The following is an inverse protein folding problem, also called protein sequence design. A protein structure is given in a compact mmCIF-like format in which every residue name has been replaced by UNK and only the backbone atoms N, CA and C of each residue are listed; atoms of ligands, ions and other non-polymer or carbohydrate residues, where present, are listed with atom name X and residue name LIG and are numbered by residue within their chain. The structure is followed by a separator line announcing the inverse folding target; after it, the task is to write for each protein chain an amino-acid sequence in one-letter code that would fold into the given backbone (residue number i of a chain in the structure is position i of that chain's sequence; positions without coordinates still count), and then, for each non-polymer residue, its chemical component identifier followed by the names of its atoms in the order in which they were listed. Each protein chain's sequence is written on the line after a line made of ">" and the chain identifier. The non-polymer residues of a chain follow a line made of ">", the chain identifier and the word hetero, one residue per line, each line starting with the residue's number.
data_IF_668211748107
#
_entry.id   IF_668211748107
#
_cell.length_a   1.000
_cell.length_b   1.000
_cell.length_c   1.000
_cell.angle_alpha   90.00
_cell.angle_beta   90.00
_cell.angle_gamma   90.00
#
_symmetry.space_group_name_H-M   'P 1'
#
loop_
_entity.id
_entity.type
_entity.pdbx_description
1 polymer ?
#
# COMPACT_ATOMS: atom_id res chain seq x y z
N UNK A 1 13.68 -3.25 27.08
CA UNK A 1 12.97 -3.91 26.09
C UNK A 1 12.95 -3.38 24.70
N UNK A 2 12.39 -3.99 23.71
CA UNK A 2 12.31 -3.61 22.54
C UNK A 2 10.73 -3.28 22.44
N UNK A 3 9.80 -4.28 22.71
CA UNK A 3 8.74 -4.49 22.74
C UNK A 3 7.68 -4.34 24.24
N UNK A 4 8.37 -2.90 24.84
CA UNK A 4 7.62 -2.61 26.52
C UNK A 4 5.51 -2.71 26.26
N UNK A 5 5.25 -2.89 24.80
CA UNK A 5 3.77 -2.77 25.10
C UNK A 5 3.14 -4.18 25.56
N UNK A 6 4.11 -5.12 25.07
CA UNK A 6 3.88 -6.38 24.90
C UNK A 6 4.05 -7.24 26.42
N UNK A 7 5.11 -6.44 27.63
CA UNK A 7 5.06 -6.90 28.59
C UNK A 7 4.30 -6.41 30.07
N UNK A 8 4.61 -7.30 31.10
CA UNK A 8 3.52 -6.77 32.01
C UNK A 8 4.42 -5.76 33.15
N UNK A 9 3.30 -4.80 33.03
CA UNK A 9 4.31 -3.85 34.23
C UNK A 9 3.85 -4.29 35.37
N UNK A 10 5.47 -3.67 36.35
CA UNK A 10 6.08 -4.25 36.75
C UNK A 10 5.16 -3.64 38.44
N UNK A 11 5.46 -4.60 39.26
CA UNK A 11 5.15 -4.28 40.93
C UNK A 11 3.48 -3.93 40.72
N UNK A 12 3.25 -2.53 41.40
CA UNK A 12 2.11 -1.91 41.97
C UNK A 12 1.34 -1.14 40.34
N UNK A 13 2.53 -1.21 39.43
CA UNK A 13 1.74 -0.32 37.89
C UNK A 13 1.50 -1.11 37.12
N UNK A 14 1.39 -2.88 37.23
CA UNK A 14 0.39 -3.92 36.70
C UNK A 14 -0.96 -3.46 37.07
N UNK A 15 -1.51 -2.68 37.99
CA UNK A 15 -2.83 -2.45 38.21
C UNK A 15 -3.48 -1.02 38.14
N UNK A 16 -2.74 -0.14 37.47
CA UNK A 16 -3.10 0.62 36.62
C UNK A 16 -4.11 0.53 35.43
N UNK A 17 -4.80 0.92 35.50
CA UNK A 17 -6.16 0.89 34.34
C UNK A 17 -5.14 0.99 32.57
N UNK A 18 -5.86 -0.02 31.91
CA UNK A 18 -5.45 0.10 30.83
C UNK A 18 -4.74 1.94 29.93
N UNK A 19 -5.52 2.68 30.24
CA UNK A 19 -5.42 4.19 29.80
C UNK A 19 -3.97 4.66 30.61
N UNK A 20 -4.31 4.73 31.98
CA UNK A 20 -2.99 4.69 32.43
C UNK A 20 -1.92 4.36 32.39
N UNK A 21 -1.86 3.00 32.15
CA UNK A 21 -0.85 2.47 31.26
C UNK A 21 0.33 3.28 29.70
N UNK A 22 -1.28 3.44 28.80
CA UNK A 22 -0.45 3.85 27.97
C UNK A 22 0.17 5.25 27.96
N UNK A 23 -0.40 5.59 29.58
CA UNK A 23 0.29 7.59 29.40
C UNK A 23 1.50 7.50 29.61
N UNK A 24 2.11 6.07 30.59
CA UNK A 24 3.15 5.45 31.51
C UNK A 24 3.90 5.41 29.95
N UNK A 25 3.79 4.53 28.97
CA UNK A 25 4.12 4.13 27.66
C UNK A 25 4.27 5.79 26.86
N UNK A 26 3.57 6.20 26.90
CA UNK A 26 3.71 7.83 25.95
C UNK A 26 5.04 8.33 26.89
N UNK A 27 4.98 8.67 27.60
CA UNK A 27 5.95 9.54 28.73
C UNK A 27 7.44 8.45 28.57
N UNK A 28 8.03 7.51 28.22
CA UNK A 28 9.10 6.48 28.70
C UNK A 28 9.42 6.04 26.96
N UNK A 29 8.64 5.26 26.14
CA UNK A 29 8.73 5.06 24.76
C UNK A 29 7.42 5.53 23.88
N UNK A 30 7.67 6.70 23.72
CA UNK A 30 6.61 7.45 22.65
C UNK A 30 6.59 7.04 21.20
N UNK A 31 7.71 6.18 20.90
CA UNK A 31 7.94 5.30 19.69
C UNK A 31 7.19 4.62 19.51
N UNK A 32 6.74 3.33 20.66
CA UNK A 32 5.69 2.37 20.70
C UNK A 32 4.53 2.94 21.09
N UNK A 33 3.86 3.86 21.00
CA UNK A 33 2.26 4.34 21.33
C UNK A 33 1.65 3.99 19.95
N UNK A 34 1.85 3.99 18.45
CA UNK A 34 1.24 3.48 17.43
C UNK A 34 0.71 1.84 17.94
N UNK A 35 1.85 0.97 18.42
CA UNK A 35 1.52 -0.48 18.92
C UNK A 35 0.78 -0.76 19.77
N UNK A 36 0.84 -0.12 20.84
CA UNK A 36 0.00 -0.06 22.17
C UNK A 36 -1.08 0.60 22.22
N UNK A 37 -1.58 1.80 21.63
CA UNK A 37 -2.98 2.19 20.94
C UNK A 37 -3.97 0.94 20.38
N UNK A 38 -2.55 0.50 18.79
CA UNK A 38 -3.47 -0.59 18.32
C UNK A 38 -3.94 -1.70 19.52
N UNK A 39 -3.01 -2.27 20.33
CA UNK A 39 -3.29 -3.22 21.44
C UNK A 39 -4.25 -2.78 22.15
N UNK A 40 -4.49 -1.55 22.71
CA UNK A 40 -5.67 -0.79 23.69
C UNK A 40 -7.07 -0.82 22.79
N UNK A 41 -7.10 -0.24 21.54
CA UNK A 41 -8.19 -0.32 20.85
C UNK A 41 -8.56 -1.60 20.64
N UNK A 42 -7.90 -3.11 20.11
CA UNK A 42 -8.33 -3.89 20.58
C UNK A 42 -8.56 -4.84 21.32
N UNK A 43 -8.12 -4.60 22.55
CA UNK A 43 -8.59 -5.22 24.19
C UNK A 43 -9.99 -4.77 24.02
N UNK A 44 -10.39 -3.14 23.85
CA UNK A 44 -11.76 -2.67 24.28
C UNK A 44 -12.76 -2.74 23.08
N UNK A 45 -11.98 -2.53 22.17
CA UNK A 45 -13.37 -2.80 20.62
C UNK A 45 -13.10 -3.70 20.09
N UNK A 46 -12.41 -4.69 19.96
CA UNK A 46 -11.95 -6.12 19.33
C UNK A 46 -10.71 -5.86 18.07
N UNK A 47 -10.65 -6.95 17.76
CA UNK A 47 -9.53 -6.63 16.89
C UNK A 47 -10.16 -6.41 14.94
N UNK A 48 -11.14 -6.65 14.55
CA UNK A 48 -12.03 -5.60 14.17
C UNK A 48 -11.46 -4.49 13.79
N UNK A 49 -11.40 -4.14 14.49
CA UNK A 49 -10.88 -2.22 14.66
C UNK A 49 -9.53 -2.09 14.09
N UNK A 50 -8.39 -2.92 14.32
CA UNK A 50 -7.64 -2.50 14.12
C UNK A 50 -6.39 -3.86 13.18
N UNK A 51 -7.41 -4.46 12.92
CA UNK A 51 -7.18 -5.35 11.04
C UNK A 51 -7.33 -4.31 10.24
N UNK A 52 -6.42 -4.23 9.11
CA UNK A 52 -6.39 -3.72 8.28
C UNK A 52 -6.87 -4.44 6.75
N UNK A 53 -7.94 -5.30 7.02
CA UNK A 53 -8.49 -6.19 5.68
C UNK A 53 -9.60 -4.93 4.94
N UNK A 54 -9.53 -4.96 3.95
CA UNK A 54 -10.23 -4.20 3.03
C UNK A 54 -11.43 -4.78 2.92
N UNK A 55 -12.54 -3.55 3.47
CA UNK A 55 -14.41 -3.92 3.51
C UNK A 55 -14.17 -4.25 2.05
N UNK A 56 -15.15 -5.54 1.40
CA UNK A 56 -15.42 -5.93 0.08
C UNK A 56 -15.96 -4.54 -0.62
N UNK A 57 -15.94 -4.40 -1.38
CA UNK A 57 -16.57 -2.91 -1.89
C UNK A 57 -18.15 -3.32 -2.27
N UNK A 58 -18.92 -4.22 -2.37
CA UNK A 58 -20.27 -4.54 -2.33
C UNK A 58 -20.84 -4.37 -1.02
N UNK A 59 -20.17 -4.23 -0.04
CA UNK A 59 -20.53 -3.78 1.56
C UNK A 59 -21.00 -2.33 1.55
N UNK A 60 -19.70 -1.49 1.25
CA UNK A 60 -19.84 -0.41 0.82
C UNK A 60 -21.00 0.13 -0.02
N UNK A 61 -21.48 -0.87 -0.97
CA UNK A 61 -22.48 -0.03 -2.29
C UNK A 61 -23.90 -0.56 -1.18
N UNK A 62 -24.06 -1.42 -0.49
CA UNK A 62 -24.82 -1.95 0.19
C UNK A 62 -25.51 -0.54 0.60
N UNK A 63 -24.41 0.64 1.60
CA UNK A 63 -24.78 1.22 2.29
C UNK A 63 -24.56 2.52 1.48
N UNK A 64 -24.64 2.60 -0.25
CA UNK A 64 -24.52 3.58 -0.30
C UNK A 64 -25.83 3.94 -1.49
N UNK A 65 -26.37 5.14 -1.62
CA UNK A 65 -27.76 5.63 -1.60
C UNK A 65 -27.43 6.74 -2.78
N UNK A 66 -28.64 6.93 -3.18
CA UNK A 66 -28.43 8.64 -4.16
C UNK A 66 -27.99 9.70 -3.12
N UNK A 67 -28.28 10.24 -1.95
CA UNK A 67 -27.80 10.65 -1.41
C UNK A 67 -26.09 10.58 -0.66
N UNK A 68 -25.98 9.32 -1.16
CA UNK A 68 -24.43 9.31 -0.11
C UNK A 68 -23.78 8.43 -0.84
N UNK A 69 -22.99 9.34 -2.20
CA UNK A 69 -22.05 9.13 -2.90
C UNK A 69 -21.01 8.06 -2.38
N UNK A 70 -19.98 7.20 -3.12
CA UNK A 70 -19.04 6.88 -2.69
C UNK A 70 -17.60 7.88 -3.10
N UNK A 71 -16.65 7.90 -2.00
CA UNK A 71 -15.40 8.95 -2.35
C UNK A 71 -14.17 7.76 -2.41
N UNK A 72 -13.45 7.74 -3.28
CA UNK A 72 -12.04 6.78 -3.51
C UNK A 72 -11.10 7.81 -3.07
N UNK A 73 -10.41 8.01 -1.90
CA UNK A 73 -9.08 8.87 -1.84
C UNK A 73 -8.23 7.87 -2.46
N UNK A 74 -7.81 8.08 -3.13
CA UNK A 74 -6.51 7.22 -4.17
C UNK A 74 -5.21 7.61 -3.81
N UNK A 75 -4.69 6.35 -3.71
CA UNK A 75 -2.96 6.05 -2.88
C UNK A 75 -2.19 5.97 -4.17
N UNK A 76 -1.01 5.79 -4.37
CA UNK A 76 -0.20 5.78 -5.76
C UNK A 76 0.03 4.28 -5.90
N UNK A 77 -0.31 4.01 -7.15
CA UNK A 77 -0.47 2.93 -7.96
C UNK A 77 -1.34 2.07 -6.99
N UNK A 78 -2.49 2.22 -6.45
CA UNK A 78 -3.78 1.82 -6.67
C UNK A 78 -4.94 2.28 -7.64
N UNK A 79 -5.72 1.31 -8.37
CA UNK A 79 -6.87 1.39 -9.05
C UNK A 79 -7.93 1.36 -8.40
N UNK A 80 -8.61 2.07 -7.64
CA UNK A 80 -10.29 1.59 -7.11
C UNK A 80 -11.50 1.30 -8.08
N UNK A 81 -11.60 1.85 -9.26
CA UNK A 81 -12.38 1.22 -10.12
C UNK A 81 -12.76 -0.66 -10.58
N UNK A 82 -11.14 -0.79 -10.67
CA UNK A 82 -11.63 -2.08 -11.23
C UNK A 82 -13.10 -2.79 -10.68
N UNK A 83 -13.25 -2.64 -8.91
CA UNK A 83 -13.65 -2.91 -7.96
C UNK A 83 -15.69 -2.38 -8.18
N UNK A 84 -15.48 -1.61 -8.85
CA UNK A 84 -16.27 -0.55 -8.88
C UNK A 84 -16.71 -1.41 -10.51
N UNK A 85 -16.26 -1.53 -11.12
CA UNK A 85 -16.55 -2.18 -12.69
C UNK A 85 -17.07 -3.71 -12.43
N UNK A 86 -16.08 -4.66 -11.60
CA UNK A 86 -16.85 -6.16 -11.10
C UNK A 86 -17.97 -6.18 -10.53
N UNK A 87 -17.73 -5.19 -9.74
CA UNK A 87 -19.52 -5.45 -9.07
C UNK A 87 -20.80 -4.92 -10.19
N UNK A 88 -20.40 -3.72 -11.03
CA UNK A 88 -21.19 -3.33 -11.85
C UNK A 88 -21.47 -4.27 -12.71
N UNK A 89 -20.70 -5.20 -13.53
CA UNK A 89 -21.00 -6.31 -14.28
C UNK A 89 -21.72 -7.55 -13.61
N UNK A 90 -21.37 -7.48 -12.42
CA UNK A 90 -22.76 -9.19 -11.70
C UNK A 90 -23.53 -7.71 -11.00
N UNK A 91 -24.02 -6.75 -11.23
CA UNK A 91 -25.51 -5.98 -11.14
C UNK A 91 -25.98 -5.68 -12.47
N UNK A 92 -25.46 -5.51 -13.46
CA UNK A 92 -25.74 -5.26 -14.90
C UNK A 92 -26.05 -3.48 -15.29
N UNK A 93 -24.73 -2.88 -14.12
CA UNK A 93 -24.41 -1.47 -14.90
C UNK A 93 -23.10 -1.67 -15.77
N UNK A 94 -23.18 -1.29 -16.69
CA UNK A 94 -21.52 -1.62 -17.48
C UNK A 94 -22.08 -0.33 -18.68
N UNK A 95 -20.90 -0.18 -18.82
CA UNK A 95 -20.87 0.99 -20.15
C UNK A 95 -21.45 0.16 -21.47
N UNK A 96 -20.88 -1.49 -21.89
CA UNK A 96 -21.89 -1.76 -22.44
C UNK A 96 -23.45 -2.13 -22.77
N UNK A 97 -24.16 -1.59 -21.75
CA UNK A 97 -25.91 -1.29 -22.20
C UNK A 97 -25.97 -0.32 -21.04
N UNK A 98 -25.27 1.39 -21.11
CA UNK A 98 -25.69 2.38 -21.34
C UNK A 98 -25.49 2.71 -20.01
N UNK A 99 -25.67 1.96 -19.01
CA UNK A 99 -25.83 2.11 -17.52
C UNK A 99 -25.07 2.52 -16.26
N UNK A 100 -23.52 2.54 -17.23
CA UNK A 100 -22.07 2.76 -16.22
C UNK A 100 -21.99 4.22 -17.22
N UNK A 101 -21.04 5.36 -16.75
CA UNK A 101 -21.13 6.47 -16.95
C UNK A 101 -19.75 6.55 -16.53
N UNK A 102 -18.38 5.99 -17.80
CA UNK A 102 -16.95 6.21 -16.71
C UNK A 102 -16.45 8.21 -17.38
N UNK A 103 -16.28 8.91 -16.42
CA UNK A 103 -15.41 10.37 -17.07
C UNK A 103 -14.20 10.47 -15.90
N UNK A 104 -13.08 10.76 -16.95
CA UNK A 104 -11.68 11.06 -16.43
C UNK A 104 -12.04 12.38 -16.52
N UNK A 105 -12.21 13.27 -15.41
CA UNK A 105 -12.00 14.68 -15.21
C UNK A 105 -10.44 15.29 -15.78
N UNK A 106 -10.61 16.00 -16.91
CA UNK A 106 -9.39 17.10 -16.89
C UNK A 106 -10.07 18.80 -17.84
N UNK A 107 -9.19 19.09 -18.48
CA UNK A 107 -10.40 20.44 -19.41
C UNK A 107 -10.87 19.99 -20.30
N UNK A 108 -12.11 20.68 -20.15
CA UNK A 108 -13.14 20.05 -21.06
C UNK A 108 -14.23 19.41 -20.62
N UNK A 109 -13.61 18.37 -19.76
CA UNK A 109 -14.63 16.70 -19.34
C UNK A 109 -15.99 17.37 -18.62
N UNK A 110 -15.94 18.74 -17.80
CA UNK A 110 -16.88 19.13 -16.91
C UNK A 110 -18.11 18.77 -17.39
N UNK A 111 -18.42 19.31 -18.67
CA UNK A 111 -20.14 19.34 -19.32
C UNK A 111 -20.58 18.08 -19.51
N UNK A 112 -19.22 16.99 -19.68
CA UNK A 112 -19.45 15.41 -20.05
C UNK A 112 -20.09 15.07 -18.43
N UNK A 113 -19.39 15.20 -17.93
CA UNK A 113 -19.69 14.65 -16.47
C UNK A 113 -21.11 15.51 -15.71
N UNK A 114 -21.23 16.76 -15.95
CA UNK A 114 -22.66 17.33 -15.79
C UNK A 114 -23.57 16.45 -16.57
N UNK A 115 -23.38 16.18 -17.82
CA UNK A 115 -24.23 15.49 -18.49
C UNK A 115 -24.88 14.22 -17.94
N UNK A 116 -23.71 13.15 -18.02
CA UNK A 116 -23.75 11.50 -17.45
C UNK A 116 -24.29 12.05 -15.78
N UNK A 117 -24.15 12.86 -15.02
CA UNK A 117 -25.14 13.23 -13.83
C UNK A 117 -26.48 13.33 -14.02
N UNK A 118 -26.96 14.16 -14.98
CA UNK A 118 -28.27 14.38 -15.32
C UNK A 118 -28.99 13.17 -15.54
N UNK A 119 -28.09 12.50 -16.89
CA UNK A 119 -29.02 11.46 -17.12
C UNK A 119 -29.07 10.30 -16.37
N UNK A 120 -28.20 10.10 -15.42
CA UNK A 120 -28.20 9.02 -14.09
C UNK A 120 -29.04 9.37 -13.36
N UNK A 121 -29.20 10.53 -13.26
CA UNK A 121 -30.33 10.92 -12.20
C UNK A 121 -31.60 10.55 -12.15
N UNK A 122 -31.59 10.76 -13.73
CA UNK A 122 -33.39 10.69 -14.29
C UNK A 122 -33.77 9.41 -14.38
N UNK A 123 -32.35 8.35 -14.89
CA UNK A 123 -32.49 6.72 -15.38
C UNK A 123 -31.94 5.63 -14.67
N UNK A 124 -31.09 5.98 -13.25
CA UNK A 124 -31.12 5.12 -12.40
C UNK A 124 -30.07 5.00 -13.02
N UNK A 125 -28.59 5.22 -13.30
CA UNK A 125 -27.55 4.66 -13.86
C UNK A 125 -26.54 4.94 -12.71
N UNK A 126 -25.12 4.72 -12.89
CA UNK A 126 -23.72 4.63 -12.12
C UNK A 126 -22.87 5.88 -13.44
N UNK A 127 -22.66 6.61 -12.06
CA UNK A 127 -21.19 7.59 -12.77
C UNK A 127 -19.89 7.42 -11.96
N UNK A 128 -18.85 7.23 -12.95
CA UNK A 128 -17.81 7.20 -11.98
C UNK A 128 -17.22 8.35 -12.49
N UNK A 129 -16.73 9.54 -11.50
CA UNK A 129 -15.74 10.75 -11.72
C UNK A 129 -14.87 10.58 -11.38
N UNK A 130 -13.73 10.53 -12.09
CA UNK A 130 -12.05 10.04 -11.75
C UNK A 130 -11.50 11.47 -11.71
N UNK A 131 -10.18 11.54 -10.73
CA UNK A 131 -9.09 12.86 -10.99
C UNK A 131 -10.51 13.87 -10.61
N UNK A 132 -11.12 13.90 -9.54
CA UNK A 132 -12.08 15.48 -9.68
C UNK A 132 -11.05 16.39 -9.38
N UNK A 133 -9.68 16.83 -8.23
CA UNK A 133 -9.11 17.92 -7.95
C UNK A 133 -7.93 18.24 -9.36
N UNK A 134 -8.21 17.36 -10.30
CA UNK A 134 -7.89 18.03 -11.78
C UNK A 134 -8.53 19.68 -12.08
N UNK A 135 -9.89 19.50 -11.68
CA UNK A 135 -11.05 20.40 -12.13
C UNK A 135 -11.75 21.41 -10.77
N UNK A 136 -10.59 21.87 -10.22
CA UNK A 136 -10.92 22.61 -8.95
C UNK A 136 -11.63 23.73 -8.72
N UNK A 137 -12.01 24.72 -10.41
CA UNK A 137 -13.22 25.26 -10.40
C UNK A 137 -14.31 24.94 -10.68
N UNK A 138 -14.30 23.58 -11.12
CA UNK A 138 -16.31 23.10 -11.19
C UNK A 138 -16.64 22.18 -9.74
N UNK A 139 -15.64 22.51 -8.86
CA UNK A 139 -15.60 20.87 -7.79
C UNK A 139 -17.16 21.89 -6.50
N UNK A 140 -17.76 23.28 -6.71
CA UNK A 140 -18.34 24.18 -5.86
C UNK A 140 -19.91 23.45 -7.27
N UNK A 141 -19.62 23.44 -8.64
CA UNK A 141 -21.32 23.19 -8.90
C UNK A 141 -20.89 21.60 -8.67
N UNK A 142 -20.27 20.75 -8.77
CA UNK A 142 -20.45 19.25 -8.59
C UNK A 142 -21.16 19.28 -7.49
N UNK A 143 -20.63 20.12 -6.44
CA UNK A 143 -21.46 19.83 -5.01
C UNK A 143 -22.69 20.03 -4.76
N UNK A 144 -23.35 21.35 -5.56
CA UNK A 144 -24.49 21.52 -5.85
C UNK A 144 -25.13 20.65 -6.91
N UNK A 145 -24.71 20.05 -7.89
CA UNK A 145 -25.53 18.86 -8.56
C UNK A 145 -25.48 17.67 -7.43
N UNK A 146 -24.72 17.05 -7.12
CA UNK A 146 -24.43 15.58 -5.95
C UNK A 146 -25.70 16.19 -4.83
N UNK A 147 -26.04 17.36 -4.69
CA UNK A 147 -26.97 17.40 -3.14
C UNK A 147 -28.01 17.41 -3.87
N UNK A 148 -28.11 18.12 -4.97
CA UNK A 148 -29.45 18.51 -5.89
C UNK A 148 -30.01 16.99 -6.02
N UNK A 149 -29.49 16.03 -6.84
CA UNK A 149 -29.68 14.44 -6.68
C UNK A 149 -29.93 13.41 -6.01
N UNK A 150 -29.05 14.26 -4.33
CA UNK A 150 -29.72 13.09 -3.38
C UNK A 150 -31.24 13.39 -2.94
N UNK A 151 -32.14 14.14 -3.66
CA UNK A 151 -33.26 13.90 -3.00
C UNK A 151 -34.48 13.79 -4.91
N UNK A 152 -35.04 12.95 -4.88
CA UNK A 152 -35.91 12.44 -5.80
C UNK A 152 -35.38 12.00 -7.14
N UNK A 153 -34.14 11.69 -6.95
CA UNK A 153 -33.65 10.86 -8.24
C UNK A 153 -33.60 9.66 -8.49
N UNK A 154 -33.49 8.73 -9.39
CA UNK A 154 -33.81 7.65 -9.70
C UNK A 154 -33.11 6.48 -8.35
N UNK A 155 -33.73 5.60 -7.81
CA UNK A 155 -33.49 4.82 -6.56
C UNK A 155 -32.18 4.10 -7.07
N UNK A 156 -31.61 3.86 -8.10
CA UNK A 156 -30.22 2.96 -8.59
C UNK A 156 -29.52 4.02 -9.35
N UNK A 157 -29.58 5.39 -8.77
CA UNK A 157 -28.33 6.05 -9.16
C UNK A 157 -27.32 6.46 -8.02
N UNK A 158 -26.67 6.41 -8.45
CA UNK A 158 -25.18 6.04 -7.61
C UNK A 158 -23.65 6.86 -8.41
N UNK A 159 -22.90 7.76 -7.61
CA UNK A 159 -22.00 8.25 -7.59
C UNK A 159 -20.70 7.88 -7.51
N UNK A 160 -19.43 7.59 -7.85
CA UNK A 160 -18.48 6.91 -7.38
C UNK A 160 -17.13 8.62 -7.91
N UNK A 161 -16.87 8.92 -7.16
CA UNK A 161 -15.64 9.64 -7.28
C UNK A 161 -14.20 9.88 -6.84
N UNK A 162 -13.00 9.76 -7.68
CA UNK A 162 -12.22 9.82 -6.81
C UNK A 162 -11.34 11.39 -6.90
N UNK A 163 -10.33 11.21 -5.82
CA UNK A 163 -9.61 12.24 -6.06
C UNK A 163 -8.23 11.48 -5.14
N UNK A 164 -7.19 12.40 -5.35
CA UNK A 164 -5.53 12.36 -4.42
C UNK A 164 -5.89 13.36 -3.20
N UNK A 165 -5.09 13.02 -2.12
CA UNK A 165 -5.42 13.63 -1.02
C UNK A 165 -4.85 14.99 -1.12
N UNK A 166 -4.93 16.37 -0.85
CA UNK A 166 -4.12 17.38 -1.09
C UNK A 166 -3.08 17.27 -0.06
N UNK A 167 -1.75 17.98 -0.92
CA UNK A 167 -1.05 18.03 0.36
C UNK A 167 -0.61 18.53 1.83
N UNK A 168 -1.61 19.21 1.80
CA UNK A 168 -1.37 19.98 3.49
C UNK A 168 -3.24 20.55 3.41
N UNK A 169 -3.21 20.53 4.60
CA UNK A 169 -5.07 20.60 5.00
C UNK A 169 -5.14 22.39 4.22
N UNK A 170 -4.87 23.39 3.91
CA UNK A 170 -4.70 24.82 3.53
C UNK A 170 -4.76 24.43 1.96
N UNK A 171 -4.15 23.56 1.34
CA UNK A 171 -4.26 23.64 -0.13
C UNK A 171 -5.75 22.62 -0.66
N UNK A 172 -6.68 22.21 0.42
CA UNK A 172 -7.57 21.07 0.38
C UNK A 172 -8.82 21.92 -0.51
N UNK A 173 -9.05 21.30 -1.35
CA UNK A 173 -9.85 22.01 -2.55
C UNK A 173 -11.44 21.24 -2.31
N UNK A 174 -11.64 20.21 -1.98
CA UNK A 174 -12.83 19.25 -2.05
C UNK A 174 -13.49 19.65 -1.52
N UNK A 175 -14.86 20.03 -1.58
CA UNK A 175 -16.15 20.62 -1.45
C UNK A 175 -16.34 20.25 0.39
N UNK A 176 -16.91 20.63 1.38
CA UNK A 176 -16.78 20.10 2.23
C UNK A 176 -18.05 19.12 2.36
N UNK A 177 -19.50 19.36 1.75
CA UNK A 177 -20.86 18.94 1.05
C UNK A 177 -20.31 17.61 0.57
N UNK A 178 -19.61 17.68 -0.14
CA UNK A 178 -19.12 16.15 -0.74
C UNK A 178 -18.89 15.04 0.24
N UNK A 179 -17.74 16.02 0.57
CA UNK A 179 -16.37 14.84 1.65
C UNK A 179 -18.10 14.31 3.21
N UNK A 180 -18.67 15.25 4.04
CA UNK A 180 -19.65 14.73 4.23
C UNK A 180 -20.67 13.99 4.01
N UNK A 181 -21.02 14.43 3.07
CA UNK A 181 -22.11 13.28 2.67
C UNK A 181 -21.57 11.67 2.41
N UNK A 182 -20.68 11.92 1.87
CA UNK A 182 -19.77 10.33 0.87
C UNK A 182 -19.25 9.10 2.34
N UNK A 183 -19.51 8.03 1.38
CA UNK A 183 -18.54 6.85 1.96
C UNK A 183 -17.31 7.10 1.80
N UNK A 184 -16.55 7.10 2.58
CA UNK A 184 -14.78 7.60 2.10
C UNK A 184 -14.46 6.68 2.26
N UNK A 185 -13.72 5.79 0.94
CA UNK A 185 -12.72 4.30 0.56
C UNK A 185 -11.38 5.05 0.56
N UNK A 186 -10.38 4.65 1.16
CA UNK A 186 -9.10 4.18 1.66
C UNK A 186 -8.71 3.13 1.01
N UNK A 187 -8.36 2.90 -0.45
CA UNK A 187 -7.19 1.72 -0.98
C UNK A 187 -5.48 2.09 -0.44
N UNK A 188 -5.43 1.57 0.91
CA UNK A 188 -4.18 2.02 1.29
C UNK A 188 -3.28 0.86 0.67
N UNK A 189 -2.09 1.51 -0.26
CA UNK A 189 -0.89 0.40 -0.15
C UNK A 189 -0.85 -0.63 0.87
N UNK A 190 -1.14 -2.17 1.16
CA UNK A 190 -0.50 -2.77 2.17
C UNK A 190 1.53 -2.38 2.43
N UNK A 191 1.54 -2.05 3.92
CA UNK A 191 2.52 -1.36 4.01
C UNK A 191 3.71 -2.50 4.86
N UNK A 192 4.67 -2.82 4.62
CA UNK A 192 5.83 -3.79 5.46
C UNK A 192 5.77 -4.93 4.44
N UNK A 193 6.94 -5.95 5.19
CA UNK A 193 7.57 -6.64 4.25
C UNK A 193 6.69 -7.84 3.80
N UNK A 194 5.85 -8.24 4.70
CA UNK A 194 5.01 -9.65 4.51
C UNK A 194 4.32 -8.91 3.01
N UNK A 195 3.17 -7.43 2.62
CA UNK A 195 2.56 -7.50 2.26
C UNK A 195 3.22 -6.99 1.06
N UNK A 196 4.56 -6.31 0.71
CA UNK A 196 4.97 -5.78 -0.52
C UNK A 196 5.75 -7.13 -1.25
N UNK A 197 6.02 -7.93 -0.23
CA UNK A 197 6.62 -9.42 -0.68
C UNK A 197 5.71 -10.44 -1.70
N UNK A 198 4.84 -10.62 -1.17
CA UNK A 198 3.47 -10.92 -1.92
C UNK A 198 2.97 -10.10 -3.09
N UNK A 199 3.00 -9.07 -3.11
CA UNK A 199 3.15 -8.20 -4.47
C UNK A 199 4.30 -7.85 -5.29
N UNK A 200 4.80 -8.19 -4.93
CA UNK A 200 6.14 -8.40 -5.75
C UNK A 200 5.99 -9.44 -6.50
N UNK A 201 6.04 -10.72 -5.77
CA UNK A 201 5.73 -12.13 -6.62
C UNK A 201 4.57 -12.26 -7.56
N UNK A 202 3.20 -11.31 -7.32
CA UNK A 202 2.44 -11.14 -7.85
C UNK A 202 2.43 -10.47 -9.31
N UNK A 203 3.65 -10.15 -9.56
CA UNK A 203 3.88 -9.13 -10.83
C UNK A 203 4.10 -10.83 -11.89
N UNK A 204 4.04 -12.04 -11.17
CA UNK A 204 4.78 -13.26 -11.92
C UNK A 204 3.67 -14.40 -12.04
N UNK A 205 4.02 -15.10 -13.00
CA UNK A 205 2.84 -16.42 -12.99
C UNK A 205 3.68 -17.36 -12.80
N UNK A 206 2.60 -18.84 -12.62
CA UNK A 206 3.47 -20.38 -12.66
C UNK A 206 4.54 -20.39 -13.60
N UNK A 207 3.73 -20.29 -15.04
CA UNK A 207 4.53 -20.00 -16.30
C UNK A 207 5.67 -18.86 -16.34
N UNK A 208 5.64 -18.08 -15.53
CA UNK A 208 7.15 -17.19 -15.33
C UNK A 208 8.18 -18.23 -14.71
N UNK A 209 7.70 -18.77 -13.61
CA UNK A 209 8.27 -19.70 -12.68
C UNK A 209 8.82 -20.55 -13.09
N UNK A 210 8.64 -21.20 -14.36
CA UNK A 210 8.69 -22.14 -15.39
C UNK A 210 9.71 -21.78 -16.27
N UNK A 211 9.82 -21.02 -16.97
CA UNK A 211 10.14 -20.01 -17.87
C UNK A 211 11.31 -20.88 -18.67
N UNK A 212 12.70 -20.87 -17.33
CA UNK A 212 14.18 -21.51 -17.54
C UNK A 212 14.41 -22.52 -17.13
N UNK A 213 15.39 -22.96 -18.42
CA UNK A 213 16.15 -24.19 -17.85
C UNK A 213 16.57 -24.56 -16.98
N UNK A 214 16.92 -23.60 -16.12
CA UNK A 214 17.89 -23.61 -15.06
C UNK A 214 16.80 -23.47 -14.11
N UNK A 215 15.59 -24.29 -13.80
CA UNK A 215 15.09 -23.87 -12.79
C UNK A 215 14.93 -23.57 -11.61
N UNK A 216 15.79 -24.45 -11.09
CA UNK A 216 16.31 -23.76 -9.15
C UNK A 216 16.80 -22.68 -9.01
N UNK A 217 17.63 -22.43 -10.05
CA UNK A 217 18.65 -21.13 -10.05
C UNK A 217 17.54 -20.01 -10.27
N UNK A 218 17.07 -19.92 -11.47
CA UNK A 218 15.90 -18.45 -11.94
C UNK A 218 15.15 -19.02 -10.50
N UNK A 219 13.91 -19.69 -10.08
CA UNK A 219 13.43 -19.42 -9.16
C UNK A 219 14.03 -18.65 -7.93
N UNK A 220 14.76 -19.30 -7.36
CA UNK A 220 15.95 -18.70 -5.98
C UNK A 220 16.09 -17.36 -6.43
N UNK A 221 17.25 -16.91 -7.33
CA UNK A 221 17.46 -15.39 -7.67
C UNK A 221 15.67 -14.78 -7.74
N UNK A 222 15.04 -15.72 -8.35
CA UNK A 222 13.76 -14.22 -8.52
C UNK A 222 13.16 -13.95 -7.22
N UNK A 223 13.57 -15.07 -6.76
CA UNK A 223 12.70 -14.90 -5.20
C UNK A 223 13.25 -13.72 -4.25
N UNK A 224 14.32 -13.98 -4.27
CA UNK A 224 15.32 -13.24 -3.76
C UNK A 224 15.69 -11.51 -4.32
N UNK A 225 15.42 -11.80 -5.27
CA UNK A 225 15.08 -10.26 -6.03
C UNK A 225 13.36 -9.64 -5.31
N UNK A 226 12.21 -10.27 -5.55
CA UNK A 226 11.11 -10.04 -5.43
C UNK A 226 11.66 -9.57 -3.28
N UNK A 227 12.20 -10.11 -2.92
CA UNK A 227 12.97 -9.93 -1.23
C UNK A 227 13.31 -8.69 -1.71
N UNK A 228 14.28 -8.52 -2.26
CA UNK A 228 15.30 -6.90 -2.55
C UNK A 228 14.68 -6.12 -3.08
N UNK A 229 13.70 -5.97 -3.90
CA UNK A 229 12.31 -5.53 -4.09
C UNK A 229 11.67 -4.72 -2.87
N UNK A 230 11.40 -5.39 -2.26
CA UNK A 230 10.50 -5.19 -0.95
C UNK A 230 11.50 -4.38 -0.07
N UNK A 231 12.52 -4.91 -0.10
CA UNK A 231 13.08 -3.90 0.91
C UNK A 231 13.75 -2.59 0.41
N UNK A 232 14.13 -2.44 -0.80
CA UNK A 232 13.95 -1.00 -1.69
C UNK A 232 13.09 -0.03 -1.28
N UNK A 233 12.19 -0.76 -1.73
CA UNK A 233 10.66 0.07 -1.95
C UNK A 233 10.28 0.56 0.02
N UNK A 234 10.67 -0.67 0.60
CA UNK A 234 10.02 0.05 2.05
C UNK A 234 11.46 0.25 2.75
N UNK A 235 12.42 0.56 2.75
CA UNK A 235 13.56 1.30 3.22
C UNK A 235 13.27 2.72 2.97
N UNK A 236 12.58 3.36 1.88
CA UNK A 236 12.13 4.63 2.10
C UNK A 236 11.37 5.63 3.59
N UNK A 237 10.53 4.47 4.42
CA UNK A 237 9.94 4.77 5.45
C UNK A 237 11.07 5.10 6.36
N UNK A 238 11.94 4.45 6.63
CA UNK A 238 13.07 4.97 7.97
C UNK A 238 14.18 6.66 7.68
N UNK A 239 13.03 7.12 5.95
CA UNK A 239 13.97 8.35 6.26
C UNK A 239 15.41 8.20 5.65
N UNK A 240 16.30 9.21 5.95
CA UNK A 240 17.45 8.98 5.94
C UNK A 240 18.45 7.72 6.33
N UNK A 241 17.99 7.45 7.25
CA UNK A 241 18.70 6.04 7.86
C UNK A 241 18.04 5.06 6.63
N UNK A 242 17.07 4.82 6.29
CA UNK A 242 16.88 4.38 4.47
C UNK A 242 17.63 4.37 3.70
N UNK A 243 17.33 5.84 2.90
CA UNK A 243 17.41 6.39 1.89
C UNK A 243 17.83 7.99 1.94
N UNK A 244 19.34 8.47 1.70
CA UNK A 244 19.88 9.72 1.50
C UNK A 244 18.72 10.65 1.14
N UNK A 245 18.11 10.08 -0.18
CA UNK A 245 17.15 10.71 -1.24
C UNK A 245 15.97 9.84 -1.62
N UNK A 246 15.22 10.31 -1.55
CA UNK A 246 13.59 9.64 -2.34
C UNK A 246 13.98 9.33 -3.99
N UNK A 247 14.39 7.74 -4.15
CA UNK A 247 14.04 7.38 -5.39
C UNK A 247 13.03 6.85 -5.55
N UNK A 248 12.47 6.85 -7.50
CA UNK A 248 10.89 6.28 -7.42
C UNK A 248 11.39 4.22 -7.98
N UNK A 249 11.84 3.82 -7.25
CA UNK A 249 11.65 2.08 -7.85
C UNK A 249 10.28 1.95 -7.81
N UNK A 250 10.06 1.18 -8.85
CA UNK A 250 9.10 0.77 -9.30
C UNK A 250 8.88 -0.56 -10.04
N UNK A 251 7.52 -1.65 -10.00
CA UNK A 251 7.62 -2.66 -10.57
C UNK A 251 8.21 -3.18 -11.53
N UNK A 252 8.04 -1.71 -12.75
CA UNK A 252 9.04 -2.39 -13.88
C UNK A 252 10.69 -2.66 -14.05
N UNK A 253 11.30 -1.80 -12.67
CA UNK A 253 12.47 -2.32 -12.21
C UNK A 253 12.86 -4.06 -12.26
N UNK A 254 11.41 -4.32 -11.39
CA UNK A 254 11.65 -5.83 -10.79
C UNK A 254 11.45 -6.73 -12.01
N UNK A 255 10.54 -6.37 -13.20
CA UNK A 255 10.22 -7.07 -13.96
C UNK A 255 10.79 -7.50 -15.62
N UNK A 256 11.73 -5.87 -15.31
CA UNK A 256 12.58 -6.36 -16.63
C UNK A 256 14.22 -7.03 -15.80
N UNK A 257 14.21 -6.68 -14.56
CA UNK A 257 15.19 -7.63 -14.03
C UNK A 257 14.89 -9.21 -14.35
N UNK A 258 13.77 -9.49 -13.51
CA UNK A 258 13.44 -10.53 -13.98
C UNK A 258 13.64 -11.39 -15.75
N UNK A 259 13.30 -10.46 -16.37
CA UNK A 259 13.42 -10.86 -18.09
C UNK A 259 15.21 -11.06 -18.25
N UNK A 260 15.96 -10.36 -17.77
CA UNK A 260 17.57 -10.15 -17.86
C UNK A 260 17.75 -11.64 -17.14
N UNK A 261 17.22 -11.73 -16.30
CA UNK A 261 17.74 -13.25 -15.32
C UNK A 261 17.31 -14.31 -16.34
N UNK A 262 16.29 -14.61 -17.00
CA UNK A 262 16.26 -15.23 -17.56
C UNK A 262 17.02 -15.55 -18.73
N UNK A 263 17.48 -13.96 -19.62
CA UNK A 263 18.26 -14.00 -20.56
C UNK A 263 19.89 -14.34 -20.35
N UNK A 264 19.99 -13.96 -19.43
CA UNK A 264 21.89 -14.25 -18.59
C UNK A 264 21.56 -16.19 -18.77
N UNK A 265 20.50 -16.23 -17.70
CA UNK A 265 20.90 -17.78 -17.72
C UNK A 265 20.63 -18.87 -18.97
N UNK A 266 19.71 -18.84 -19.16
CA UNK A 266 19.62 -19.29 -20.99
C UNK A 266 21.10 -19.16 -21.63
N UNK A 267 21.58 -17.65 -21.83
CA UNK A 267 23.01 -17.63 -22.94
C UNK A 267 24.06 -18.28 -22.07
N UNK A 268 23.74 -18.93 -20.69
CA UNK A 268 25.41 -18.97 -19.99
C UNK A 268 25.11 -20.53 -19.19
N UNK A 269 25.82 -21.04 -19.61
CA UNK A 269 26.41 -22.45 -18.68
C UNK A 269 26.24 -22.69 -17.23
N UNK A 270 26.81 -21.78 -16.66
CA UNK A 270 26.62 -21.34 -15.01
C UNK A 270 26.25 -19.84 -15.02
N UNK A 271 25.58 -19.95 -13.48
CA UNK A 271 25.25 -18.58 -12.89
C UNK A 271 26.32 -17.47 -13.01
N UNK A 272 26.05 -15.86 -13.82
CA UNK A 272 27.04 -14.92 -13.62
C UNK A 272 26.74 -14.40 -12.88
N UNK A 273 27.27 -14.35 -11.41
CA UNK A 273 26.62 -13.77 -10.44
C UNK A 273 27.53 -12.26 -10.46
N UNK A 274 28.78 -12.19 -10.80
CA UNK A 274 28.54 -10.57 -11.36
C UNK A 274 28.04 -9.58 -11.59
N UNK A 275 27.91 -10.28 -13.05
CA UNK A 275 27.39 -9.88 -14.40
C UNK A 275 25.80 -9.10 -13.45
N UNK A 276 25.68 -10.60 -13.30
CA UNK A 276 23.83 -10.25 -12.16
C UNK A 276 23.96 -9.10 -11.45
N UNK A 277 24.54 -9.18 -10.51
CA UNK A 277 24.77 -8.30 -9.54
C UNK A 277 25.03 -6.78 -9.70
N UNK A 278 25.84 -6.50 -11.21
CA UNK A 278 25.70 -5.69 -11.37
C UNK A 278 25.00 -4.85 -12.66
N UNK A 279 24.54 -5.82 -13.27
CA UNK A 279 23.28 -5.23 -13.87
C UNK A 279 21.96 -4.86 -13.17
N UNK A 280 21.72 -5.71 -12.11
CA UNK A 280 20.70 -5.24 -11.55
C UNK A 280 20.85 -4.32 -10.21
N UNK A 281 22.40 -3.98 -9.39
CA UNK A 281 22.65 -2.82 -8.39
C UNK A 281 23.22 -1.23 -9.14
N UNK A 282 23.85 -1.86 -10.54
CA UNK A 282 24.17 -0.53 -11.39
C UNK A 282 23.42 0.36 -12.45
N UNK A 283 22.39 -0.69 -12.94
CA UNK A 283 21.77 -0.36 -14.39
C UNK A 283 20.22 -0.25 -13.59
N UNK A 284 20.03 -1.18 -13.65
CA UNK A 284 18.14 -1.48 -12.90
C UNK A 284 17.65 -0.55 -11.84
N UNK A 285 18.23 -1.07 -11.13
CA UNK A 285 17.63 -0.17 -9.20
C UNK A 285 18.98 1.39 -9.43
N UNK A 286 20.40 0.87 -9.89
CA UNK A 286 21.54 2.02 -10.10
C UNK A 286 21.19 3.28 -10.57
N UNK A 287 20.50 3.06 -11.83
CA UNK A 287 20.46 3.91 -12.20
C UNK A 287 19.18 4.91 -12.21
N UNK A 288 18.38 4.73 -10.71
CA UNK A 288 17.61 6.09 -9.95
C UNK A 288 18.58 6.74 -9.26
N UNK A 289 19.59 5.74 -8.77
CA UNK A 289 20.40 5.80 -7.49
C UNK A 289 21.41 7.22 -7.87
N UNK A 290 21.22 8.61 -7.36
CA UNK A 290 21.80 9.60 -7.66
C UNK A 290 23.14 9.97 -6.16
N UNK A 291 22.59 9.23 -5.04
CA UNK A 291 23.97 9.15 -4.49
C UNK A 291 24.91 8.44 -4.32
N UNK A 292 26.10 8.27 -3.67
CA UNK A 292 27.14 7.34 -4.25
C UNK A 292 27.37 5.84 -2.75
N UNK A 293 26.81 7.21 -1.82
CA UNK A 293 26.69 5.94 -0.62
C UNK A 293 25.38 5.00 -0.48
N UNK A 294 24.09 5.82 -1.47
CA UNK A 294 22.96 4.96 -1.16
C UNK A 294 23.28 3.68 -2.27
N UNK A 295 24.26 4.56 -3.67
CA UNK A 295 24.69 3.17 -4.23
C UNK A 295 25.31 2.23 -4.05
N UNK A 296 26.46 2.19 -3.18
CA UNK A 296 27.42 1.25 -2.54
C UNK A 296 26.09 0.36 -1.39
N UNK A 297 25.37 1.06 -0.76
CA UNK A 297 24.04 0.53 -0.12
C UNK A 297 22.97 -0.85 -1.20
N UNK A 298 22.89 -0.21 -2.53
CA UNK A 298 22.12 -1.03 -3.52
C UNK A 298 22.67 -2.03 -3.95
N UNK A 299 24.04 -1.97 -3.87
CA UNK A 299 25.48 -3.04 -4.52
C UNK A 299 25.54 -4.10 -3.13
N UNK A 300 25.60 -3.57 -2.08
CA UNK A 300 25.74 -4.50 -0.83
C UNK A 300 24.42 -5.24 -0.73
N UNK A 301 23.41 -5.26 -0.77
CA UNK A 301 22.12 -6.00 -0.74
C UNK A 301 22.21 -6.79 -1.66
N UNK A 302 22.65 -6.54 -3.17
CA UNK A 302 22.52 -7.02 -3.88
C UNK A 302 23.90 -8.59 -4.08
N UNK A 303 25.01 -7.82 -3.46
CA UNK A 303 25.59 -8.91 -3.12
C UNK A 303 25.90 -9.85 -1.96
N UNK A 304 25.44 -9.31 -0.94
CA UNK A 304 24.26 -9.95 0.15
C UNK A 304 22.92 -11.25 0.03
N UNK A 305 22.26 -10.52 -1.02
CA UNK A 305 21.15 -11.44 -1.72
C UNK A 305 21.10 -12.90 -2.48
N UNK A 306 22.30 -12.47 -3.58
CA UNK A 306 22.23 -12.96 -4.59
C UNK A 306 23.82 -13.55 -4.55
N UNK A 307 24.20 -14.76 -3.59
CA UNK A 307 25.39 -15.56 -3.41
C UNK A 307 25.20 -17.04 -3.64
N UNK A 308 26.01 -17.18 -4.16
CA UNK A 308 26.04 -19.28 -4.70
C UNK A 308 25.70 -19.95 -3.41
N UNK A 309 25.72 -19.92 -2.14
CA UNK A 309 25.22 -20.43 -1.35
C UNK A 309 24.15 -20.58 -1.57
N UNK A 310 23.27 -19.77 -1.73
CA UNK A 310 21.76 -19.36 -2.00
C UNK A 310 20.76 -21.03 -2.48
N UNK A 311 21.97 -21.51 -3.72
CA UNK A 311 21.38 -22.45 -4.10
C UNK A 311 21.04 -23.60 -3.32
N UNK A 312 21.89 -23.24 -2.20
CA UNK A 312 22.26 -24.48 -1.37
C UNK A 312 21.07 -24.84 -0.06
N UNK A 313 20.07 -23.56 0.20
CA UNK A 313 19.52 -23.51 1.10
C UNK A 313 19.19 -23.07 2.48
N UNK A 314 21.12 -22.46 2.65
CA UNK A 314 21.45 -22.39 4.06
C UNK A 314 21.29 -20.97 4.59
N UNK A 315 20.71 -20.39 3.53
CA UNK A 315 20.84 -18.45 3.00
C UNK A 315 19.98 -17.94 4.05
N UNK A 316 20.11 -16.93 4.90
CA UNK A 316 19.35 -16.06 5.65
C UNK A 316 19.15 -14.45 4.94
N UNK A 317 17.78 -14.44 4.59
CA UNK A 317 17.70 -13.17 3.82
C UNK A 317 17.69 -12.34 4.86
N UNK A 318 16.78 -12.11 6.16
CA UNK A 318 17.01 -11.76 6.66
C UNK A 318 16.66 -12.56 8.64
N UNK A 319 17.62 -12.07 9.74
CA UNK A 319 17.51 -12.74 10.95
C UNK A 319 16.14 -13.58 11.17
N UNK A 320 15.86 -14.97 10.93
CA UNK A 320 14.73 -15.65 10.83
C UNK A 320 14.02 -15.84 9.71
N UNK A 321 14.58 -15.63 9.26
CA UNK A 321 13.66 -15.77 7.45
C UNK A 321 14.86 -16.41 6.34
N UNK A 322 14.31 -17.76 6.07
CA UNK A 322 15.66 -18.36 5.03
C UNK A 322 15.29 -18.07 3.73
N UNK A 323 16.07 -18.63 2.79
CA UNK A 323 15.71 -18.61 1.12
C UNK A 323 14.50 -19.63 1.45
N UNK A 324 13.59 -19.78 0.57
CA UNK A 324 12.41 -20.50 0.43
C UNK A 324 13.06 -22.27 -0.43
N UNK A 325 12.66 -23.37 -0.51
CA UNK A 325 13.32 -23.96 -1.10
C UNK A 325 12.47 -23.91 -2.99
N UNK A 326 12.72 -24.61 -3.49
CA UNK A 326 12.22 -24.44 -5.12
C UNK A 326 10.56 -25.18 -4.90
N UNK A 327 9.76 -24.06 -4.95
CA UNK A 327 8.56 -24.12 -4.57
C UNK A 327 7.80 -23.84 -6.04
N UNK A 328 6.78 -23.76 -6.40
CA UNK A 328 5.33 -23.92 -7.30
C UNK A 328 5.35 -22.11 -6.71
N UNK A 329 4.11 -21.40 -7.49
CA UNK A 329 3.84 -19.95 -6.94
C UNK A 329 3.14 -19.97 -5.55
N UNK A 330 2.11 -20.83 -5.88
CA UNK A 330 1.31 -20.96 -4.58
C UNK A 330 2.28 -21.18 -3.41
N UNK A 331 3.11 -22.02 -3.39
CA UNK A 331 4.31 -22.79 -2.35
C UNK A 331 4.73 -21.36 -1.81
N UNK A 332 5.13 -20.37 -2.65
CA UNK A 332 5.82 -19.13 -2.08
C UNK A 332 5.00 -18.32 -1.10
N UNK A 333 3.95 -18.10 -1.80
CA UNK A 333 3.25 -17.32 -1.35
C UNK A 333 2.76 -17.89 0.34
N UNK A 334 2.46 -19.34 0.42
CA UNK A 334 2.14 -20.14 1.57
C UNK A 334 4.04 -19.70 2.56
N UNK A 335 4.90 -20.18 2.25
CA UNK A 335 6.24 -19.86 2.73
C UNK A 335 6.42 -18.87 3.20
N UNK A 336 5.70 -17.48 2.20
CA UNK A 336 5.99 -16.24 2.94
C UNK A 336 5.10 -16.32 4.44
N UNK A 337 3.82 -16.49 4.52
CA UNK A 337 2.66 -16.34 5.18
C UNK A 337 3.39 -17.18 6.43
N UNK A 338 4.25 -18.51 6.29
CA UNK A 338 4.27 -19.23 7.66
C UNK A 338 5.55 -19.51 8.35
N UNK A 339 6.79 -18.70 7.23
CA UNK A 339 8.20 -18.59 7.94
C UNK A 339 8.79 -17.08 7.95
N UNK A 340 7.70 -15.87 7.49
CA UNK A 340 8.50 -14.82 7.57
C UNK A 340 8.25 -14.15 9.24
N UNK A 341 9.18 -13.56 9.65
CA UNK A 341 9.09 -13.14 10.79
C UNK A 341 8.45 -12.23 10.93
N UNK A 342 8.07 -11.28 12.07
CA UNK A 342 7.27 -10.36 12.68
C UNK A 342 7.68 -9.05 11.67
N UNK A 343 7.51 -8.37 11.13
CA UNK A 343 7.23 -6.87 11.09
C UNK A 343 8.44 -6.33 12.05
N UNK A 344 9.91 -6.45 11.47
CA UNK A 344 11.47 -5.34 12.28
C UNK A 344 12.20 -4.97 11.06
N UNK A 345 13.36 -3.85 11.34
CA UNK A 345 13.55 -3.55 10.74
C UNK A 345 15.09 -3.83 10.55
N UNK A 346 14.96 -5.32 11.21
CA UNK A 346 15.55 -6.73 10.35
C UNK A 346 15.54 -7.07 9.42
N UNK A 347 14.11 -7.19 8.96
CA UNK A 347 14.28 -7.68 7.16
C UNK A 347 14.45 -6.61 6.19
N UNK A 348 14.91 -5.37 6.61
CA UNK A 348 15.18 -4.41 5.85
C UNK A 348 17.27 -4.01 6.04
N UNK A 349 17.79 -5.47 6.65
CA UNK A 349 19.20 -5.05 7.06
C UNK A 349 19.67 -3.95 7.71
N UNK A 350 18.45 -2.98 8.96
CA UNK A 350 18.68 -1.83 9.66
C UNK A 350 18.28 -2.55 11.12
N UNK A 351 19.45 -2.21 11.99
CA UNK A 351 19.02 -2.04 13.53
C UNK A 351 17.93 -1.65 14.12
N UNK A 352 17.25 -2.26 14.91
CA UNK A 352 16.24 -1.81 15.75
C UNK A 352 15.89 -0.14 15.67
N UNK A 353 16.75 0.37 16.55
CA UNK A 353 16.89 1.57 16.35
C UNK A 353 16.57 2.59 15.52
N UNK A 354 16.59 1.53 13.97
CA UNK A 354 16.16 2.81 13.19
C UNK A 354 14.26 3.22 12.93
N UNK A 355 14.26 1.88 13.75
CA UNK A 355 12.19 2.48 13.91
C UNK A 355 11.89 3.95 14.64
N UNK A 356 12.77 3.76 15.72
CA UNK A 356 12.42 4.60 16.41
C UNK A 356 12.21 6.08 16.21
N UNK A 357 12.35 7.15 15.05
CA UNK A 357 12.35 7.88 14.54
C UNK A 357 11.21 8.30 13.69
N UNK A 358 10.88 7.33 12.91
CA UNK A 358 9.82 7.29 12.28
C UNK A 358 8.96 7.34 12.99
N UNK A 359 8.44 6.44 14.38
CA UNK A 359 7.74 5.68 14.95
C UNK A 359 7.09 6.61 15.76
N UNK A 360 8.37 7.52 16.28
CA UNK A 360 8.04 8.38 16.87
C UNK A 360 7.38 10.37 16.80
N UNK A 361 7.77 10.44 15.42
CA UNK A 361 6.64 11.08 14.28
C UNK A 361 5.69 10.40 14.35
N UNK A 362 5.14 9.22 13.96
CA UNK A 362 4.12 8.69 13.15
C UNK A 362 3.11 9.05 15.02
N UNK A 363 4.18 8.36 15.83
CA UNK A 363 2.77 8.79 17.34
C UNK A 363 2.58 10.14 17.67
N UNK A 364 3.40 11.10 17.26
CA UNK A 364 3.18 12.24 17.44
C UNK A 364 2.31 13.21 16.77
N UNK A 365 2.18 12.46 15.03
CA UNK A 365 0.79 13.44 13.86
C UNK A 365 -0.73 12.12 14.31
N UNK A 366 -0.33 10.73 15.28
CA UNK A 366 -1.81 10.75 15.68
C UNK A 366 -2.31 11.02 17.00
N UNK A 367 -1.47 11.71 17.89
CA UNK A 367 -1.81 12.69 18.80
C UNK A 367 -1.95 14.51 18.86
N UNK A 368 -1.34 14.31 17.86
CA UNK A 368 -1.45 15.97 17.06
C UNK A 368 -3.07 15.88 16.07
N UNK A 369 -3.57 14.74 15.62
CA UNK A 369 -4.50 14.85 14.90
C UNK A 369 -5.98 14.86 16.30
N UNK A 370 -5.23 13.38 17.11
CA UNK A 370 -6.49 13.53 18.07
C UNK A 370 -6.59 15.03 18.65
N UNK A 371 -5.66 15.79 19.09
CA UNK A 371 -5.91 17.02 19.89
C UNK A 371 -6.56 17.90 18.43
N UNK A 372 -6.56 17.93 17.83
CA UNK A 372 -7.38 18.73 16.59
C UNK A 372 -9.07 18.13 16.24
N UNK A 373 -9.09 16.98 16.48
CA UNK A 373 -10.84 16.67 16.54
C UNK A 373 -11.25 17.11 17.97
N UNK A 374 -10.44 17.68 18.92
CA UNK A 374 -11.05 18.13 20.30
C UNK A 374 -12.12 19.40 19.88
N UNK A 375 -13.00 19.82 20.60
CA UNK A 375 -13.99 20.59 20.56
C UNK A 375 -12.99 22.33 20.81
N UNK A 376 -12.96 23.41 20.19
CA UNK A 376 -12.29 24.38 20.59
C UNK A 376 -12.82 25.20 21.15
N UNK A 377 -12.95 26.01 22.61
CA UNK A 377 -14.00 26.66 23.34
C UNK A 377 -13.28 27.89 22.37
#
# INVERSE_FOLDING_TARGET
>A
SEAPEKEIFPKEWKNKTALQKLCMVRCMRPDRMTYAVKNFVEEKMGSKFVEGRSVEFSKSYEESSPSTPIFFILSPGVDPLKDVEALGKKLGFTIDNGKLHNVSLGQGQEVVAENALDVAAEKGHWVILQNIHLVARWLSTLDKKVERYSMGSHEDYRVFISAEPAPSPESHIIPQGILENAIKITNEPPTGMHANLHKALDLFTQDTLEMCTKEIEFKCILFALCYFHAVVAERRKFGAQGWNRSYPFNNGDLTISINVLYNYLEANTKVPWDDLRYLFGEIMYGGHITDDWDRRLCRTYLAEYLRGEMLEGEVLLAPGFQTPPNLDYKGYHEYIDENLPPESPYLYGLHPNAEIGFLTVTSEKLFRTVLEMQPKE
#
